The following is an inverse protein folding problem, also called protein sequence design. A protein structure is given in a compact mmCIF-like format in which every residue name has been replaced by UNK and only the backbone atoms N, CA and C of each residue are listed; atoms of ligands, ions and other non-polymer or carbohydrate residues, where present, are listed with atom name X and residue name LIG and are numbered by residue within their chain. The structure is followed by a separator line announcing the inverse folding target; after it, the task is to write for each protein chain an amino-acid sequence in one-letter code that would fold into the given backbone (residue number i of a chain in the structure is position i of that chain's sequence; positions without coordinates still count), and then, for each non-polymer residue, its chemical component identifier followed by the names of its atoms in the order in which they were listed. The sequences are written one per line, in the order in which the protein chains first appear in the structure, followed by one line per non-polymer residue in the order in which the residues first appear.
data_IF_599098294839
#
_entry.id   IF_599098294839
#
_cell.length_a   1.000
_cell.length_b   1.000
_cell.length_c   1.000
_cell.angle_alpha   90.00
_cell.angle_beta   90.00
_cell.angle_gamma   90.00
#
_symmetry.space_group_name_H-M   'P 1'
#
loop_
_entity.id
_entity.type
_entity.pdbx_description
1 polymer ?
#
# COMPACT_ATOMS: atom_id res chain seq x y z
N UNK A 1 13.57 13.40 2.29
CA UNK A 1 12.02 13.55 2.77
C UNK A 1 11.64 12.38 2.84
N UNK A 2 10.70 11.91 3.36
CA UNK A 2 10.06 10.77 3.90
C UNK A 2 8.47 10.62 3.28
N UNK A 3 8.33 9.35 2.33
CA UNK A 3 7.24 9.44 1.66
C UNK A 3 5.82 8.35 2.80
N UNK A 4 4.86 8.79 2.81
CA UNK A 4 3.77 8.10 4.15
C UNK A 4 2.65 7.54 3.33
N UNK A 5 2.45 5.79 3.19
CA UNK A 5 1.56 5.63 2.94
C UNK A 5 0.59 5.36 3.96
N UNK A 6 -0.61 5.02 4.14
CA UNK A 6 -2.02 5.46 5.22
C UNK A 6 -2.97 4.51 4.71
N UNK A 7 -2.66 3.41 5.43
CA UNK A 7 -3.93 2.62 4.60
C UNK A 7 -5.16 2.93 5.70
N UNK A 8 -6.23 2.80 5.36
CA UNK A 8 -7.35 3.24 6.56
C UNK A 8 -8.75 2.28 5.72
N UNK A 9 -8.66 1.67 4.70
CA UNK A 9 -9.50 0.19 4.70
C UNK A 9 -9.18 -0.40 4.18
N UNK A 10 -9.74 -1.39 3.75
CA UNK A 10 -9.44 -3.07 3.60
C UNK A 10 -10.38 -4.38 3.77
N UNK A 11 -11.27 -3.76 3.07
CA UNK A 11 -12.07 -5.80 3.11
C UNK A 11 -11.90 -6.63 2.37
N UNK A 12 -11.49 -7.56 2.72
CA UNK A 12 -10.89 -9.04 2.14
C UNK A 12 -9.19 -8.53 1.95
N UNK A 13 -8.52 -8.36 0.86
CA UNK A 13 -7.17 -7.89 0.93
C UNK A 13 -6.71 -7.46 0.17
N UNK A 14 -5.66 -6.27 0.48
CA UNK A 14 -4.83 -5.10 -0.21
C UNK A 14 -3.33 -5.62 -0.49
N UNK A 15 -2.77 -5.49 -1.30
CA UNK A 15 -1.27 -5.80 -2.42
C UNK A 15 -1.03 -4.13 -2.55
N UNK A 16 -0.37 -3.94 -1.83
CA UNK A 16 1.11 -2.45 -2.29
C UNK A 16 2.40 -3.10 -3.02
N UNK A 17 2.98 -2.35 -3.97
CA UNK A 17 3.63 -3.08 -4.94
C UNK A 17 4.47 -1.89 -5.52
N UNK A 18 5.79 -0.95 -5.25
CA UNK A 18 6.51 -0.43 -5.57
C UNK A 18 7.49 -0.63 -7.12
N UNK A 19 6.91 -0.31 -8.07
CA UNK A 19 8.07 -0.57 -9.40
C UNK A 19 8.96 0.40 -9.79
N UNK A 20 10.16 0.47 -9.50
CA UNK A 20 11.27 1.30 -9.94
C UNK A 20 10.65 1.88 -11.50
N UNK A 21 10.79 3.31 -11.75
CA UNK A 21 10.47 3.34 -13.22
C UNK A 21 11.88 3.06 -14.08
N UNK A 22 12.57 2.66 -13.97
CA UNK A 22 13.78 2.70 -15.06
C UNK A 22 12.98 1.15 -15.29
N UNK A 23 12.49 -0.10 -14.59
CA UNK A 23 12.02 -0.92 -15.14
C UNK A 23 13.12 -1.92 -14.49
N UNK A 24 14.16 -1.75 -13.14
CA UNK A 24 14.69 -2.93 -13.11
C UNK A 24 14.73 -3.35 -11.80
N UNK A 25 13.58 -2.87 -10.73
CA UNK A 25 12.95 -3.55 -9.90
C UNK A 25 11.36 -3.37 -9.50
N UNK A 26 11.18 -4.60 -8.74
CA UNK A 26 9.37 -4.45 -8.22
C UNK A 26 9.66 -5.03 -6.65
N UNK A 27 9.01 -4.01 -5.69
CA UNK A 27 9.05 -4.41 -4.27
C UNK A 27 7.40 -4.14 -3.70
N UNK A 28 7.21 -5.37 -3.44
CA UNK A 28 5.87 -5.75 -2.26
C UNK A 28 6.27 -5.49 -1.11
N UNK A 29 5.68 -4.09 -0.83
CA UNK A 29 5.19 -3.20 0.26
C UNK A 29 4.79 -3.72 1.30
N UNK A 30 2.87 -4.07 0.72
CA UNK A 30 2.48 -4.91 2.02
C UNK A 30 1.61 -5.77 1.61
N UNK A 31 1.45 -6.79 1.81
CA UNK A 31 0.29 -7.86 1.69
C UNK A 31 -0.84 -7.76 3.18
N UNK A 32 -1.79 -7.01 3.38
CA UNK A 32 -2.64 -7.00 4.64
C UNK A 32 -4.03 -7.90 4.54
N UNK A 33 -4.53 -8.26 5.32
CA UNK A 33 -6.03 -8.94 5.08
C UNK A 33 -6.88 -8.02 6.49
N UNK A 34 -7.88 -7.89 5.60
CA UNK A 34 -9.15 -7.36 7.01
C UNK A 34 -10.34 -7.56 6.46
N UNK A 35 -11.31 -7.76 7.00
CA UNK A 35 -13.09 -7.87 6.97
C UNK A 35 -13.53 -7.69 8.22
N UNK A 36 -15.07 -8.00 7.88
CA UNK A 36 -16.09 -8.21 9.08
C UNK A 36 -16.13 -6.74 10.01
N UNK A 37 -16.03 -5.72 9.68
CA UNK A 37 -16.10 -4.15 10.29
C UNK A 37 -15.05 -4.05 11.21
N UNK A 38 -13.85 -4.67 10.77
CA UNK A 38 -12.63 -4.51 11.97
C UNK A 38 -11.85 -3.30 11.15
N UNK A 39 -10.95 -2.05 12.31
CA UNK A 39 -10.90 -0.83 12.14
C UNK A 39 -9.63 -1.01 11.15
N UNK A 40 -8.83 -0.34 10.12
CA UNK A 40 -7.16 -0.45 9.43
C UNK A 40 -6.98 1.00 9.43
N UNK A 41 -6.17 0.91 10.49
CA UNK A 41 -5.05 2.09 10.33
C UNK A 41 -2.79 1.72 10.28
N UNK A 42 -3.14 1.01 9.52
CA UNK A 42 -1.77 1.09 8.72
C UNK A 42 -0.96 1.75 8.52
N UNK A 43 0.04 2.39 8.86
CA UNK A 43 1.23 3.34 8.32
C UNK A 43 2.53 2.92 7.88
N UNK A 44 2.62 2.95 6.64
CA UNK A 44 4.04 2.49 6.03
C UNK A 44 4.83 3.78 5.87
N UNK A 45 5.67 3.84 6.86
CA UNK A 45 6.89 4.89 6.41
C UNK A 45 7.90 4.98 5.31
N UNK A 46 8.12 5.45 4.09
CA UNK A 46 9.09 4.69 3.28
C UNK A 46 10.47 5.58 3.48
N UNK A 47 11.44 5.12 3.96
CA UNK A 47 12.92 5.25 3.91
C UNK A 47 13.69 4.71 2.98
N UNK A 48 15.11 5.58 2.44
CA UNK A 48 16.20 5.68 2.00
C UNK A 48 16.92 3.71 2.82
N UNK A 49 16.91 2.78 1.85
CA UNK A 49 18.02 2.04 2.46
C UNK A 49 17.68 0.42 1.71
N UNK A 50 18.30 -0.91 1.93
CA UNK A 50 18.47 -1.84 1.43
C UNK A 50 16.77 -2.86 1.63
N UNK A 51 15.87 -3.17 0.42
CA UNK A 51 15.03 -3.40 1.01
C UNK A 51 14.88 -5.03 1.94
N UNK A 52 14.19 -5.19 2.72
CA UNK A 52 14.32 -6.37 3.54
C UNK A 52 13.32 -7.64 3.31
N UNK A 53 12.12 -6.65 3.53
CA UNK A 53 10.59 -7.74 2.98
C UNK A 53 9.38 -6.92 3.52
N UNK A 54 8.59 -7.00 3.00
CA UNK A 54 7.33 -7.15 2.93
C UNK A 54 6.54 -7.19 4.11
N UNK A 55 5.48 -5.84 4.29
CA UNK A 55 4.87 -5.88 5.44
C UNK A 55 3.22 -6.74 5.47
N UNK A 56 3.32 -8.01 5.95
CA UNK A 56 2.25 -8.81 5.87
C UNK A 56 1.46 -9.03 7.16
N UNK A 57 -0.20 -8.56 7.23
CA UNK A 57 -0.90 -8.19 7.94
C UNK A 57 -2.53 -8.71 8.19
N UNK A 58 -2.86 -9.48 8.51
CA UNK A 58 -4.07 -10.41 9.00
C UNK A 58 -5.19 -10.35 10.00
N UNK A 59 -5.79 -8.90 9.92
CA UNK A 59 -7.43 -7.99 10.73
C UNK A 59 -8.56 -8.79 10.70
N UNK A 60 -8.68 -10.23 10.02
CA UNK A 60 -9.97 -10.95 9.80
C UNK A 60 -10.48 -11.06 11.46
N UNK A 61 -9.52 -10.84 11.98
CA UNK A 61 -10.18 -11.25 13.51
C UNK A 61 -9.93 -10.45 14.31
N UNK A 62 -9.51 -8.98 14.25
CA UNK A 62 -9.10 -7.73 14.73
C UNK A 62 -8.83 -6.71 14.24
N UNK A 63 -8.70 -5.44 15.08
CA UNK A 63 -8.55 -4.04 14.49
C UNK A 63 -6.72 -3.98 14.18
N UNK A 64 -6.69 -3.48 12.65
CA UNK A 64 -5.04 -3.94 12.48
C UNK A 64 -4.92 -1.94 12.87
N UNK A 65 -3.56 -1.55 13.18
CA UNK A 65 -2.70 -0.55 13.82
C UNK A 65 -1.64 -0.34 14.17
N UNK A 66 -1.05 -1.03 12.68
CA UNK A 66 0.73 -1.06 12.98
C UNK A 66 1.44 0.32 12.28
N UNK A 67 2.36 0.43 12.69
CA UNK A 67 3.22 2.02 11.83
C UNK A 67 4.46 0.65 11.69
N UNK A 68 4.88 1.01 10.46
CA UNK A 68 6.13 0.24 10.09
C UNK A 68 6.81 0.94 9.28
N UNK A 69 8.84 0.61 9.12
CA UNK A 69 9.45 1.90 8.19
C UNK A 69 9.81 0.08 7.07
N UNK A 70 9.23 0.29 5.57
CA UNK A 70 9.92 -0.39 4.37
C UNK A 70 11.14 0.78 3.36
N UNK A 71 11.81 0.10 4.06
CA UNK A 71 13.39 0.56 3.20
C UNK A 71 13.49 -0.02 1.42
N UNK A 72 13.27 0.92 0.85
CA UNK A 72 13.84 0.85 -0.50
C UNK A 72 14.95 1.76 -0.96
N UNK A 73 16.01 1.21 -2.03
CA UNK A 73 16.81 1.94 -2.54
C UNK A 73 16.41 3.19 -3.28
N UNK A 74 17.49 4.07 -3.01
CA UNK A 74 17.09 5.45 -3.72
C UNK A 74 16.43 5.27 -5.38
N UNK A 75 15.46 6.28 -5.37
CA UNK A 75 14.79 5.94 -7.16
C UNK A 75 13.70 6.61 -6.71
N UNK A 76 13.46 6.57 -8.38
CA UNK A 76 12.05 6.73 -8.52
C UNK A 76 10.88 5.58 -8.73
N UNK A 77 9.88 5.84 -8.35
CA UNK A 77 9.15 4.49 -8.50
C UNK A 77 7.42 5.11 -8.54
N UNK A 78 6.92 4.42 -9.03
CA UNK A 78 5.32 3.85 -9.34
C UNK A 78 4.80 3.18 -8.68
N UNK A 79 3.64 3.20 -7.85
CA UNK A 79 3.21 3.05 -6.59
C UNK A 79 1.65 1.99 -7.71
N UNK A 80 1.74 0.48 -7.31
CA UNK A 80 0.32 0.07 -8.17
C UNK A 80 -0.32 -0.97 -7.22
N UNK A 81 -1.76 -1.18 -6.90
CA UNK A 81 -2.09 -2.11 -5.96
C UNK A 81 -3.01 -3.00 -6.95
N UNK A 82 -3.20 -3.77 -5.93
CA UNK A 82 -4.57 -4.79 -6.25
C UNK A 82 -5.53 -5.57 -4.95
N UNK A 83 -6.57 -5.07 -5.12
CA UNK A 83 -7.55 -5.51 -4.26
C UNK A 83 -7.78 -6.76 -4.83
N UNK A 84 -7.80 -7.90 -4.02
CA UNK A 84 -8.65 -9.56 -3.69
C UNK A 84 -9.46 -9.41 -2.68
N UNK A 85 -10.95 -9.59 -3.51
CA UNK A 85 -12.42 -9.82 -3.14
C UNK A 85 -12.44 -10.76 -2.66
N UNK A 86 -12.50 -11.52 -1.78
CA UNK A 86 -12.93 -13.34 -1.88
C UNK A 86 -14.22 -13.26 -1.61
N UNK A 87 -15.40 -12.67 -1.92
CA UNK A 87 -16.56 -12.71 -1.48
C UNK A 87 -16.85 -11.52 -0.62
N UNK A 88 -18.53 -11.18 -0.90
CA UNK A 88 -19.01 -10.31 -0.26
C UNK A 88 -18.40 -8.58 -0.53
N UNK A 89 -18.91 -7.52 0.44
CA UNK A 89 -18.54 -5.67 -0.25
C UNK A 89 -16.99 -6.06 0.27
N UNK A 90 -16.38 -5.15 -0.91
CA UNK A 90 -14.88 -4.56 -1.11
C UNK A 90 -14.68 -3.08 -0.59
N UNK A 91 -14.02 -2.70 0.28
CA UNK A 91 -13.69 -1.20 0.11
C UNK A 91 -11.87 -1.13 0.42
N UNK A 92 -11.74 -0.47 -0.56
CA UNK A 92 -9.89 -0.09 -0.16
C UNK A 92 -9.55 1.57 -0.51
N UNK A 93 -8.96 1.53 0.20
CA UNK A 93 -8.25 3.25 0.87
C UNK A 93 -7.01 3.38 1.61
N UNK A 94 -6.79 4.47 0.94
CA UNK A 94 -5.00 4.62 1.52
C UNK A 94 -4.93 5.66 1.10
N UNK A 95 -4.13 6.48 1.82
CA UNK A 95 -3.03 7.98 1.27
C UNK A 95 -2.14 7.42 1.00
N UNK A 96 -1.31 8.20 0.21
CA UNK A 96 -0.17 8.34 -0.36
C UNK A 96 0.40 9.97 0.15
N UNK A 97 1.28 10.25 0.46
CA UNK A 97 1.76 11.51 1.11
C UNK A 97 0.37 12.76 1.11
N UNK A 98 -0.47 12.54 1.49
CA UNK A 98 -1.68 12.82 1.96
C UNK A 98 -2.51 13.02 0.83
N UNK A 99 -2.18 12.36 -0.52
CA UNK A 99 -3.15 11.80 -1.31
C UNK A 99 -4.33 10.74 -1.51
N UNK A 100 -5.56 11.23 -1.39
CA UNK A 100 -6.17 9.68 -1.45
C UNK A 100 -6.30 9.00 -2.76
N UNK A 101 -6.51 7.57 -2.33
CA UNK A 101 -6.76 6.81 -3.31
C UNK A 101 -7.77 5.50 -2.95
N UNK A 102 -8.84 5.57 -3.52
CA UNK A 102 -10.27 4.78 -3.12
C UNK A 102 -10.56 3.80 -3.99
N UNK A 103 -11.37 2.71 -3.84
CA UNK A 103 -12.50 1.81 -4.55
C UNK A 103 -12.78 1.43 -3.47
N UNK A 104 -14.21 1.90 -3.47
CA UNK A 104 -15.56 1.83 -2.79
C UNK A 104 -16.23 0.51 -3.16
N UNK A 105 -16.99 -0.15 -2.63
CA UNK A 105 -18.13 -1.24 -2.85
C UNK A 105 -18.69 -0.83 -4.12
N UNK A 106 -19.16 -0.80 -4.95
CA UNK A 106 -20.39 -0.63 -5.62
C UNK A 106 -21.77 -2.41 -5.45
N UNK A 107 -22.62 -2.08 -4.70
CA UNK A 107 -23.54 -2.92 -4.66
C UNK A 107 -24.26 -3.47 -5.86
N UNK A 108 -24.50 -2.71 -7.01
CA UNK A 108 -24.83 -2.98 -8.33
C UNK A 108 -23.77 -3.95 -8.85
N UNK A 109 -22.72 -3.80 -8.67
CA UNK A 109 -21.57 -4.07 -9.62
C UNK A 109 -20.97 -5.05 -8.67
N UNK A 110 -21.14 -5.80 -8.07
CA UNK A 110 -19.78 -6.57 -7.44
C UNK A 110 -19.06 -7.41 -8.09
N UNK A 111 -18.01 -7.15 -7.38
CA UNK A 111 -16.97 -7.30 -8.02
C UNK A 111 -16.38 -8.92 -7.33
N UNK A 112 -15.75 -9.96 -7.51
CA UNK A 112 -15.20 -10.98 -6.93
C UNK A 112 -13.67 -11.29 -7.41
N UNK A 113 -12.79 -11.64 -6.92
CA UNK A 113 -11.52 -12.07 -7.69
C UNK A 113 -10.36 -11.22 -7.18
N UNK A 114 -9.45 -10.59 -8.23
CA UNK A 114 -8.44 -9.78 -8.48
C UNK A 114 -9.36 -8.31 -8.95
N UNK A 115 -9.11 -7.38 -7.83
CA UNK A 115 -9.40 -6.28 -8.44
C UNK A 115 -8.21 -5.30 -9.00
N UNK A 116 -7.69 -5.41 -10.09
CA UNK A 116 -6.66 -4.70 -10.31
C UNK A 116 -7.15 -2.74 -10.71
N UNK A 117 -6.52 -2.15 -9.65
CA UNK A 117 -6.73 -0.59 -10.67
C UNK A 117 -5.88 -1.02 -11.78
N UNK A 118 -6.39 -0.52 -13.13
CA UNK A 118 -5.92 -0.57 -14.14
C UNK A 118 -4.65 0.73 -13.81
N UNK A 119 -3.68 0.38 -13.81
CA UNK A 119 -2.67 0.89 -13.70
C UNK A 119 -2.15 2.31 -14.22
N UNK A 120 -2.95 3.33 -13.54
CA UNK A 120 -2.21 4.75 -13.99
C UNK A 120 -1.01 4.98 -13.21
N UNK A 121 0.02 4.70 -14.07
CA UNK A 121 1.68 5.01 -14.14
C UNK A 121 1.65 6.68 -13.41
N UNK A 122 0.57 7.53 -12.43
CA UNK A 122 0.45 8.87 -12.28
C UNK A 122 0.57 8.63 -10.58
N UNK A 123 0.70 7.35 -9.96
CA UNK A 123 0.79 7.71 -8.65
C UNK A 123 2.09 7.24 -8.72
N UNK A 124 3.02 8.14 -8.71
CA UNK A 124 4.80 8.33 -8.10
C UNK A 124 5.12 9.09 -6.75
N UNK A 125 6.24 8.49 -6.40
CA UNK A 125 7.19 8.57 -5.25
C UNK A 125 8.37 8.45 -5.45
N UNK A 126 9.56 9.82 -4.91
CA UNK A 126 11.03 9.48 -5.09
C UNK A 126 11.37 9.26 -3.20
N UNK A 127 12.56 8.27 -3.72
CA UNK A 127 12.77 8.05 -2.35
C UNK A 127 14.17 8.90 -2.43
N UNK A 128 14.66 10.07 -1.45
CA UNK A 128 15.81 10.30 -1.40
C UNK A 128 16.95 9.70 -0.72
N UNK A 129 17.81 9.55 -0.92
CA UNK A 129 18.91 9.56 0.07
C UNK A 129 18.86 10.47 1.15
N UNK A 130 18.98 9.71 2.55
CA UNK A 130 19.24 10.69 4.26
C UNK A 130 19.95 11.64 3.94
N UNK A 131 19.87 12.74 4.25
CA UNK A 131 21.07 13.61 3.94
C UNK A 131 21.68 13.80 5.38
N UNK A 132 22.83 12.76 5.29
CA UNK A 132 23.96 13.20 6.13
C UNK A 132 23.93 14.17 7.24
N UNK A 133 23.28 14.41 8.61
CA UNK A 133 23.10 15.82 8.90
C UNK A 133 24.55 15.62 9.60
N UNK A 134 25.79 16.41 8.80
CA UNK A 134 26.83 16.67 9.51
C UNK A 134 27.10 17.55 10.99
N UNK A 135 27.27 16.51 11.75
CA UNK A 135 27.17 17.19 13.41
C UNK A 135 29.00 18.15 13.33
#
# INVERSE_FOLDING_TARGET
MSNIIEITACDNQLILIAIEENGGNSFDLCNIKSGYHYKVGVKLQIEEGEFSESFNANGTGHDLNESVVIKLPKGKYSLVYAGVNWGASYNFNFDLNNKNYNLKNNPNKPLTGVIWSQGNENITFEVLQKEMSLS
#
